data_IF_020752941629
#
_entry.id   IF_020752941629
#
_cell.length_a   1.000
_cell.length_b   1.000
_cell.length_c   1.000
_cell.angle_alpha   90.00
_cell.angle_beta   90.00
_cell.angle_gamma   90.00
#
_symmetry.space_group_name_H-M   'P 1'
#
loop_
_entity.id
_entity.type
_entity.pdbx_description
1 polymer ?
#
# COMPACT_ATOMS: atom_id res chain seq x y z
N UNK A 1 38.03 -14.57 -49.65
CA UNK A 1 37.98 -13.58 -48.28
C UNK A 1 36.81 -13.27 -47.97
N UNK A 2 35.89 -12.78 -48.73
CA UNK A 2 34.66 -12.12 -48.86
C UNK A 2 33.33 -13.05 -48.21
N UNK A 3 33.65 -14.56 -49.02
CA UNK A 3 32.51 -15.07 -48.14
C UNK A 3 32.47 -15.94 -46.50
N UNK A 4 34.10 -15.92 -46.54
CA UNK A 4 34.41 -16.38 -45.18
C UNK A 4 34.11 -15.41 -44.13
N UNK A 5 33.70 -13.95 -44.57
CA UNK A 5 33.75 -12.61 -43.47
C UNK A 5 32.19 -12.68 -43.15
N UNK A 6 31.44 -12.97 -44.04
CA UNK A 6 29.91 -12.99 -44.25
C UNK A 6 29.52 -13.92 -43.45
N UNK A 7 30.41 -15.30 -43.09
CA UNK A 7 29.79 -16.65 -42.74
C UNK A 7 30.24 -16.41 -41.28
N UNK A 8 31.05 -15.58 -40.96
CA UNK A 8 31.26 -15.30 -39.79
C UNK A 8 30.55 -14.12 -39.00
N UNK A 9 30.09 -13.14 -40.17
CA UNK A 9 29.15 -12.33 -39.42
C UNK A 9 27.92 -12.71 -38.86
N UNK A 10 27.79 -13.95 -39.93
CA UNK A 10 26.17 -14.45 -39.88
C UNK A 10 26.05 -15.42 -38.11
N UNK A 11 27.26 -15.85 -37.99
CA UNK A 11 27.26 -17.23 -36.59
C UNK A 11 27.23 -16.23 -35.27
N UNK A 12 27.63 -14.79 -35.14
CA UNK A 12 28.13 -14.42 -34.39
C UNK A 12 26.58 -13.45 -33.82
N UNK A 13 26.16 -12.88 -35.05
CA UNK A 13 24.63 -12.63 -34.73
C UNK A 13 23.38 -13.80 -34.17
N UNK A 14 23.75 -15.26 -34.55
CA UNK A 14 22.84 -15.96 -33.93
C UNK A 14 23.72 -16.32 -32.36
N UNK A 15 24.21 -15.77 -31.65
CA UNK A 15 24.89 -15.75 -30.32
C UNK A 15 24.27 -15.25 -29.46
N UNK A 16 24.06 -13.88 -30.03
CA UNK A 16 23.53 -12.79 -29.43
C UNK A 16 22.40 -12.63 -28.56
N UNK A 17 21.55 -13.34 -28.73
CA UNK A 17 19.92 -13.58 -28.39
C UNK A 17 20.06 -14.87 -27.04
N UNK A 18 21.07 -15.22 -26.88
CA UNK A 18 21.31 -16.22 -25.36
C UNK A 18 21.40 -15.82 -24.12
N UNK A 19 21.58 -14.16 -24.37
CA UNK A 19 21.54 -13.84 -22.57
C UNK A 19 20.07 -13.58 -22.45
N UNK A 20 18.88 -14.47 -22.81
CA UNK A 20 17.62 -14.02 -21.71
C UNK A 20 18.07 -14.43 -20.15
N UNK A 21 18.07 -12.86 -19.73
CA UNK A 21 18.35 -12.87 -18.59
C UNK A 21 17.37 -13.57 -17.36
N UNK A 22 17.40 -14.22 -16.56
CA UNK A 22 16.53 -15.38 -16.43
C UNK A 22 15.36 -14.43 -15.37
N UNK A 23 14.18 -14.28 -15.45
CA UNK A 23 12.92 -13.35 -14.43
C UNK A 23 13.33 -14.37 -13.43
N UNK A 24 13.89 -13.50 -12.42
CA UNK A 24 14.06 -14.27 -10.54
C UNK A 24 12.75 -15.01 -10.50
N UNK A 25 13.22 -16.10 -9.90
CA UNK A 25 12.12 -17.51 -9.47
C UNK A 25 11.46 -16.44 -8.51
N UNK A 26 9.86 -16.59 -8.65
CA UNK A 26 9.08 -16.04 -7.47
C UNK A 26 8.22 -17.06 -6.75
N UNK A 27 8.91 -17.45 -5.29
CA UNK A 27 8.02 -18.39 -4.99
C UNK A 27 6.56 -17.92 -4.66
N UNK A 28 5.63 -18.41 -4.37
CA UNK A 28 4.48 -18.55 -3.71
C UNK A 28 3.81 -19.80 -2.94
N UNK A 29 3.12 -19.19 -1.89
CA UNK A 29 2.28 -19.98 -1.39
C UNK A 29 1.04 -19.77 -0.53
N UNK A 30 0.42 -20.24 0.00
CA UNK A 30 -0.86 -19.85 1.18
C UNK A 30 -0.95 -20.38 2.12
N UNK A 31 -0.76 -19.57 3.09
CA UNK A 31 -0.84 -19.55 4.62
C UNK A 31 -1.97 -20.69 5.34
N UNK A 32 -1.93 -21.45 6.27
CA UNK A 32 -3.15 -21.66 6.75
C UNK A 32 -4.38 -21.51 7.31
N UNK A 33 -4.50 -19.82 7.12
CA UNK A 33 -4.83 -18.73 7.12
C UNK A 33 -5.62 -18.05 6.24
N UNK A 34 -5.21 -18.54 4.93
CA UNK A 34 -5.53 -17.86 3.71
C UNK A 34 -4.87 -16.84 3.38
N UNK A 35 -3.72 -16.27 3.96
CA UNK A 35 -2.87 -15.18 3.36
C UNK A 35 -2.06 -15.94 2.07
N UNK A 36 -2.10 -15.30 0.92
CA UNK A 36 -1.20 -15.24 -0.17
C UNK A 36 0.36 -14.84 0.59
N UNK A 37 1.12 -15.57 -0.15
CA UNK A 37 2.57 -14.94 0.10
C UNK A 37 3.53 -15.24 -1.43
N UNK A 38 3.97 -13.89 -1.60
CA UNK A 38 5.17 -14.11 -2.97
C UNK A 38 6.17 -13.73 -2.48
N UNK A 39 7.64 -14.19 -2.62
CA UNK A 39 8.81 -14.35 -2.20
C UNK A 39 9.67 -14.03 -3.10
N UNK A 40 10.87 -12.68 -3.19
CA UNK A 40 11.85 -12.96 -4.45
C UNK A 40 12.79 -12.73 -3.62
N UNK A 41 13.78 -14.10 -3.44
CA UNK A 41 15.01 -13.61 -3.34
C UNK A 41 15.91 -13.12 -3.87
N UNK A 42 16.49 -11.64 -3.47
CA UNK A 42 17.47 -10.86 -4.32
C UNK A 42 18.71 -11.14 -3.13
N UNK A 43 20.53 -11.17 -3.22
CA UNK A 43 20.80 -11.04 -2.41
C UNK A 43 21.82 -9.73 -2.53
N UNK A 44 21.43 -9.18 -3.89
CA UNK A 44 22.76 -7.80 -4.34
C UNK A 44 22.45 -6.83 -3.22
N UNK A 45 21.73 -6.26 -2.12
CA UNK A 45 21.56 -5.06 -1.24
C UNK A 45 21.15 -6.07 -0.31
N UNK A 46 22.08 -5.46 1.28
CA UNK A 46 21.39 -6.11 2.55
C UNK A 46 19.66 -5.42 2.96
N UNK A 47 19.12 -5.77 2.20
CA UNK A 47 17.72 -5.22 2.67
C UNK A 47 16.58 -6.03 2.47
N UNK A 48 15.57 -5.53 2.78
CA UNK A 48 13.97 -6.26 3.04
C UNK A 48 13.52 -5.33 2.52
N UNK A 49 12.28 -5.71 1.82
CA UNK A 49 11.34 -4.80 1.20
C UNK A 49 9.83 -6.26 1.68
N UNK A 50 9.33 -5.09 2.35
CA UNK A 50 7.56 -6.22 2.75
C UNK A 50 6.27 -5.24 2.02
N UNK A 51 5.63 -5.75 1.88
CA UNK A 51 4.54 -5.14 1.32
C UNK A 51 3.29 -5.96 1.69
N UNK A 52 2.11 -5.54 2.34
CA UNK A 52 0.63 -6.26 2.64
C UNK A 52 -0.34 -5.35 1.82
N UNK A 53 -0.93 -6.24 0.79
CA UNK A 53 -1.61 -5.60 0.79
C UNK A 53 -3.13 -6.63 0.14
N UNK A 54 -4.13 -5.28 0.75
CA UNK A 54 -5.56 -5.92 1.18
C UNK A 54 -6.54 -5.78 -0.30
N UNK A 55 -7.54 -6.40 -0.54
CA UNK A 55 -9.03 -5.63 -0.77
C UNK A 55 -9.64 -5.34 0.03
N UNK A 56 -9.21 -3.71 0.15
CA UNK A 56 -9.69 -2.37 1.01
C UNK A 56 -9.92 -1.58 0.67
N UNK A 57 -9.94 -1.02 -1.14
CA UNK A 57 -10.09 -0.19 -1.69
C UNK A 57 -10.73 0.89 -1.31
N UNK A 58 -11.07 2.19 -2.03
CA UNK A 58 -12.40 3.10 -2.12
C UNK A 58 -13.72 2.07 -2.74
N UNK A 59 -13.58 1.20 -3.40
CA UNK A 59 -14.49 0.36 -4.55
C UNK A 59 -15.55 -0.55 -2.78
N UNK A 60 -14.86 -0.79 -1.74
CA UNK A 60 -15.18 -1.06 -0.74
C UNK A 60 -15.97 -0.31 0.20
N UNK A 61 -15.73 1.17 0.50
CA UNK A 61 -16.38 2.52 1.06
C UNK A 61 -17.91 2.21 1.10
N UNK A 62 -18.86 1.89 0.11
CA UNK A 62 -20.11 1.76 0.31
C UNK A 62 -20.70 3.47 0.13
N UNK A 63 -21.26 3.71 1.01
CA UNK A 63 -21.90 4.83 0.80
C UNK A 63 -21.16 5.93 1.87
N UNK A 64 -20.14 5.73 2.45
CA UNK A 64 -18.93 6.49 2.62
C UNK A 64 -17.42 6.31 1.70
N UNK A 65 -17.73 7.54 1.14
CA UNK A 65 -16.43 7.33 -0.01
C UNK A 65 -15.71 8.20 1.46
N UNK A 66 -14.16 7.69 0.83
CA UNK A 66 -13.08 8.15 1.45
C UNK A 66 -12.89 7.14 3.09
N UNK A 67 -13.19 6.30 3.44
CA UNK A 67 -13.22 5.56 4.73
C UNK A 67 -11.98 4.64 4.42
N UNK A 68 -11.83 3.65 3.41
CA UNK A 68 -10.97 2.99 3.26
C UNK A 68 -9.61 4.38 2.86
N UNK A 69 -9.20 4.93 2.43
CA UNK A 69 -8.16 6.08 2.61
C UNK A 69 -7.97 6.62 3.60
N UNK A 70 -8.99 6.83 4.87
CA UNK A 70 -9.25 7.46 5.90
C UNK A 70 -8.45 6.46 7.08
N UNK A 71 -9.39 4.98 7.01
CA UNK A 71 -9.04 3.95 7.91
C UNK A 71 -7.23 3.22 7.47
N UNK A 72 -7.02 3.08 6.57
CA UNK A 72 -5.18 3.08 6.05
C UNK A 72 -4.26 3.98 6.45
N UNK A 73 -5.01 5.55 6.60
CA UNK A 73 -4.10 6.52 6.46
C UNK A 73 -3.94 6.56 8.25
N UNK A 74 -4.70 5.98 8.89
CA UNK A 74 -4.62 5.70 10.16
C UNK A 74 -3.93 4.79 10.80
N UNK A 75 -3.44 3.69 10.25
CA UNK A 75 -3.07 2.59 10.58
C UNK A 75 -1.77 2.88 11.25
N UNK A 76 -0.63 3.56 11.08
CA UNK A 76 0.41 4.27 12.12
C UNK A 76 0.01 5.32 13.02
N UNK A 77 -1.27 5.43 13.33
CA UNK A 77 -1.36 6.79 14.46
C UNK A 77 -1.06 5.99 15.79
N UNK A 78 -1.06 4.65 16.43
CA UNK A 78 -0.74 4.31 17.41
C UNK A 78 -1.32 2.84 17.66
N UNK A 79 -0.86 2.14 18.07
CA UNK A 79 -0.99 0.48 18.86
C UNK A 79 -1.48 0.64 20.47
N UNK A 80 -1.41 -0.53 20.73
CA UNK A 80 -2.10 -0.47 22.15
C UNK A 80 -0.80 -0.47 23.01
N UNK A 81 0.48 -0.77 22.29
CA UNK A 81 1.72 -0.67 22.90
C UNK A 81 2.32 1.15 22.59
N UNK A 82 2.04 1.56 21.61
CA UNK A 82 2.82 2.94 20.65
C UNK A 82 2.17 3.78 20.20
N UNK A 83 2.19 5.04 20.73
CA UNK A 83 1.64 6.09 20.49
C UNK A 83 2.29 6.25 19.01
N UNK A 84 1.44 7.25 18.23
CA UNK A 84 2.13 8.15 16.79
C UNK A 84 3.86 8.39 16.64
N UNK A 85 3.44 9.16 17.55
CA UNK A 85 5.40 9.13 17.81
C UNK A 85 6.34 8.18 18.34
N UNK A 86 5.74 7.47 19.00
CA UNK A 86 6.62 5.79 19.34
C UNK A 86 6.52 5.06 18.31
N UNK A 87 5.75 5.29 17.51
CA UNK A 87 5.80 4.47 16.04
C UNK A 87 6.77 5.12 14.92
N UNK A 88 6.82 6.17 14.86
CA UNK A 88 7.13 7.24 13.76
C UNK A 88 9.22 6.89 14.64
N UNK A 89 9.47 7.13 16.35
CA UNK A 89 10.71 7.34 16.63
C UNK A 89 11.25 6.31 16.07
N UNK A 90 10.75 4.65 16.56
CA UNK A 90 11.27 3.49 16.64
C UNK A 90 11.80 2.99 15.16
N UNK A 91 10.99 3.18 14.35
CA UNK A 91 11.26 3.15 12.37
C UNK A 91 12.31 3.72 12.26
N UNK A 92 12.45 5.48 12.39
CA UNK A 92 13.09 6.32 12.26
C UNK A 92 14.67 6.01 12.75
N UNK A 93 14.63 5.28 13.98
CA UNK A 93 15.72 5.33 14.87
C UNK A 93 16.66 4.37 14.18
N UNK A 94 15.88 3.16 13.20
CA UNK A 94 16.73 2.01 12.81
C UNK A 94 16.59 2.57 11.36
N UNK A 95 16.24 3.67 11.20
CA UNK A 95 16.31 4.06 9.70
C UNK A 95 15.29 3.10 8.35
N UNK A 96 14.31 3.03 8.98
CA UNK A 96 13.33 1.50 8.36
C UNK A 96 12.34 2.76 7.55
N UNK A 97 12.11 2.78 6.37
CA UNK A 97 11.01 3.40 5.40
C UNK A 97 9.86 2.53 5.74
N UNK A 98 8.79 3.19 5.98
CA UNK A 98 7.33 2.71 6.02
C UNK A 98 6.32 3.76 5.55
N UNK A 99 5.19 2.88 5.01
CA UNK A 99 3.93 4.13 4.51
C UNK A 99 2.74 2.80 4.32
N UNK A 100 1.89 3.45 4.06
CA UNK A 100 0.56 3.30 3.69
C UNK A 100 -0.10 4.00 2.74
N UNK A 101 -1.18 3.32 2.17
CA UNK A 101 -1.75 3.83 0.72
C UNK A 101 -3.06 2.90 0.72
N UNK A 102 -3.85 3.61 0.03
CA UNK A 102 -5.21 3.20 -0.73
C UNK A 102 -5.36 4.13 -1.79
N UNK A 103 -6.45 2.94 -2.70
CA UNK A 103 -6.59 2.97 -4.36
C UNK A 103 -8.21 2.80 -4.50
N UNK A 104 -8.62 2.60 -5.85
CA UNK A 104 -10.07 1.71 -5.83
C UNK A 104 -9.86 0.70 -5.29
N UNK A 105 -9.41 -0.49 -5.72
CA UNK A 105 -9.23 -2.03 -5.73
C UNK A 105 -8.80 -2.15 -4.27
N UNK A 106 -7.60 -1.61 -3.60
CA UNK A 106 -6.60 -2.05 -2.91
C UNK A 106 -6.24 -0.98 -1.84
N UNK A 107 -6.06 -1.45 -0.33
CA UNK A 107 -5.09 -0.61 0.45
C UNK A 107 -4.06 -1.20 0.98
N UNK A 108 -2.62 -1.09 1.40
CA UNK A 108 -1.57 -1.70 1.14
C UNK A 108 -0.82 -0.87 2.60
N UNK A 109 0.17 -1.58 3.10
CA UNK A 109 1.18 -1.56 3.75
C UNK A 109 2.30 -1.84 3.19
N UNK A 110 3.35 -0.96 3.64
CA UNK A 110 4.80 -1.00 3.25
C UNK A 110 5.97 -0.83 4.07
N UNK A 111 6.79 -1.53 4.41
CA UNK A 111 8.16 -1.29 5.05
C UNK A 111 9.22 -2.01 4.63
N UNK A 112 10.48 -1.11 4.77
CA UNK A 112 11.81 -1.57 3.80
C UNK A 112 12.80 -1.36 5.19
N UNK A 113 13.73 -2.01 5.25
CA UNK A 113 14.72 -2.07 6.34
C UNK A 113 15.90 -2.92 5.83
N UNK A 114 17.07 -2.25 6.56
CA UNK A 114 18.48 -3.25 6.41
C UNK A 114 17.87 -4.61 6.71
N UNK A 115 18.68 -5.97 6.51
CA UNK A 115 18.70 -7.31 6.53
C UNK A 115 18.92 -8.11 7.96
N UNK A 116 20.13 -6.99 8.41
CA UNK A 116 20.83 -7.27 10.22
C UNK A 116 19.53 -6.98 11.06
N UNK A 117 19.72 -8.04 11.74
CA UNK A 117 18.79 -8.32 13.02
C UNK A 117 18.59 -6.53 13.45
N UNK A 118 19.83 -6.14 13.64
CA UNK A 118 19.86 -4.57 15.06
C UNK A 118 18.93 -3.67 14.25
N UNK A 119 18.54 -4.05 12.93
CA UNK A 119 17.70 -2.88 12.01
C UNK A 119 16.23 -3.54 11.62
N UNK A 120 16.16 -4.68 11.45
CA UNK A 120 14.99 -5.22 11.11
C UNK A 120 13.73 -6.03 12.18
N UNK A 121 14.87 -6.32 13.20
CA UNK A 121 13.85 -6.99 14.46
C UNK A 121 13.07 -5.43 14.88
N UNK A 122 13.55 -4.83 15.52
CA UNK A 122 12.76 -3.78 15.89
C UNK A 122 11.61 -2.73 14.82
N UNK A 123 12.20 -2.81 13.64
CA UNK A 123 11.31 -2.30 12.05
C UNK A 123 9.90 -3.59 11.97
N UNK A 124 10.55 -4.90 12.18
CA UNK A 124 9.31 -5.76 12.17
C UNK A 124 8.32 -6.03 13.21
N UNK A 125 8.89 -5.40 14.85
CA UNK A 125 7.90 -5.47 15.82
C UNK A 125 7.05 -4.51 15.68
N UNK A 126 7.38 -3.45 15.08
CA UNK A 126 6.32 -2.11 15.03
C UNK A 126 5.46 -2.66 14.12
N UNK A 127 6.06 -2.46 12.84
CA UNK A 127 5.10 -2.91 11.83
C UNK A 127 3.86 -4.12 11.87
N UNK A 128 4.39 -5.25 12.60
CA UNK A 128 3.21 -5.87 13.16
C UNK A 128 2.07 -5.60 14.13
N UNK A 129 3.00 -4.81 15.07
CA UNK A 129 2.05 -3.73 15.71
C UNK A 129 0.90 -3.52 15.13
N UNK A 130 1.62 -2.23 14.46
CA UNK A 130 0.66 -1.57 13.62
C UNK A 130 -0.04 -2.54 12.10
N UNK A 131 0.01 -3.46 12.36
CA UNK A 131 -1.20 -4.75 11.51
C UNK A 131 -1.79 -5.31 12.12
N UNK A 132 -1.54 -5.51 13.78
CA UNK A 132 -2.42 -6.39 14.40
C UNK A 132 -3.03 -5.72 15.27
N UNK A 133 -3.26 -4.79 15.06
CA UNK A 133 -3.72 -4.22 16.55
C UNK A 133 -3.83 -2.34 16.85
N UNK A 134 -4.31 -1.73 15.48
CA UNK A 134 -4.17 -0.23 15.31
C UNK A 134 -5.37 0.19 15.82
N UNK A 135 -5.19 1.11 16.89
CA UNK A 135 -5.85 1.93 17.60
C UNK A 135 -6.70 3.10 17.51
N UNK A 136 -6.17 3.68 16.77
CA UNK A 136 -6.92 4.71 16.14
C UNK A 136 -7.60 5.96 16.74
N UNK A 137 -6.70 6.94 17.74
CA UNK A 137 -6.41 7.39 18.69
C UNK A 137 -7.24 8.47 18.28
N UNK A 138 -7.74 9.39 18.84
CA UNK A 138 -8.93 9.87 18.53
C UNK A 138 -8.50 11.40 18.53
N UNK A 139 -7.35 11.54 19.32
CA UNK A 139 -7.11 13.16 18.40
C UNK A 139 -6.08 13.28 17.64
N UNK A 140 -5.69 11.39 17.07
CA UNK A 140 -5.24 11.50 15.62
C UNK A 140 -6.09 11.84 14.67
N UNK A 141 -6.79 10.91 14.83
CA UNK A 141 -8.21 10.41 13.71
C UNK A 141 -8.70 12.10 13.61
N UNK A 142 -8.84 12.67 14.61
CA UNK A 142 -9.72 14.09 14.14
C UNK A 142 -8.88 15.62 13.25
N UNK A 143 -7.44 14.90 13.79
CA UNK A 143 -6.36 16.26 13.28
C UNK A 143 -6.33 15.48 11.80
N UNK A 144 -6.32 14.36 11.60
CA UNK A 144 -6.24 13.89 10.25
C UNK A 144 -7.35 14.11 9.27
N UNK A 145 -8.48 13.80 10.05
CA UNK A 145 -9.95 14.60 9.43
C UNK A 145 -10.28 15.89 9.06
N UNK A 146 -9.59 16.85 10.48
CA UNK A 146 -9.85 18.10 9.66
C UNK A 146 -9.26 18.13 9.05
N UNK A 147 -7.87 17.99 8.38
CA UNK A 147 -6.49 18.12 7.42
C UNK A 147 -7.55 17.18 6.18
N UNK A 148 -7.63 16.06 5.96
CA UNK A 148 -8.64 15.75 4.97
C UNK A 148 -9.70 16.66 4.35
N UNK A 149 -10.75 17.19 5.36
CA UNK A 149 -11.64 18.18 5.47
C UNK A 149 -11.10 19.98 4.50
N UNK A 150 -9.81 19.98 5.14
CA UNK A 150 -9.41 21.36 4.39
C UNK A 150 -8.58 21.06 2.87
N UNK A 151 -8.01 19.87 2.70
CA UNK A 151 -7.60 19.54 1.24
C UNK A 151 -8.81 19.16 0.23
N UNK A 152 -10.03 18.48 1.00
CA UNK A 152 -10.83 18.69 0.00
C UNK A 152 -12.00 19.70 -0.33
N UNK A 153 -11.15 20.69 0.46
CA UNK A 153 -12.01 22.44 0.36
C UNK A 153 -11.75 22.80 -0.72
N UNK A 154 -9.71 22.69 -0.79
CA UNK A 154 -9.38 22.90 -1.47
C UNK A 154 -9.32 22.39 -3.35
N UNK A 155 -9.56 21.08 -3.12
CA UNK A 155 -9.73 20.55 -4.14
C UNK A 155 -10.93 20.83 -4.81
N UNK A 156 -11.92 21.55 -4.34
CA UNK A 156 -13.18 22.04 -4.92
C UNK A 156 -13.19 23.02 -5.80
N UNK A 157 -11.59 23.73 -5.31
CA UNK A 157 -11.28 24.77 -6.30
C UNK A 157 -10.60 24.37 -7.21
N UNK A 158 -9.96 23.25 -7.74
CA UNK A 158 -8.91 22.82 -8.79
C UNK A 158 -9.62 22.66 -9.79
N UNK A 159 -9.44 22.96 -10.70
CA UNK A 159 -10.03 22.84 -12.49
C UNK A 159 -10.02 20.85 -12.60
N UNK A 160 -8.75 20.93 -12.62
CA UNK A 160 -8.00 19.53 -12.23
C UNK A 160 -8.95 18.41 -11.71
N UNK A 161 -9.08 18.45 -10.67
CA UNK A 161 -9.71 18.17 -9.31
C UNK A 161 -11.25 17.46 -9.86
N UNK A 162 -11.73 19.05 -9.85
CA UNK A 162 -13.26 18.97 -10.40
C UNK A 162 -13.20 18.03 -11.53
N UNK A 163 -12.61 18.34 -13.03
CA UNK A 163 -12.57 17.21 -14.33
C UNK A 163 -12.33 15.93 -14.12
N UNK A 164 -11.65 15.82 -13.07
CA UNK A 164 -11.34 14.33 -12.76
C UNK A 164 -12.52 13.60 -11.66
N UNK A 165 -13.18 13.82 -11.21
CA UNK A 165 -14.64 13.79 -10.45
C UNK A 165 -15.43 13.49 -11.63
N UNK A 166 -15.84 14.44 -12.11
CA UNK A 166 -16.70 14.60 -13.75
C UNK A 166 -16.67 13.54 -14.37
N UNK A 167 -15.24 13.58 -14.74
CA UNK A 167 -14.61 12.05 -15.57
C UNK A 167 -15.08 11.17 -15.46
N UNK A 168 -14.71 10.94 -13.63
CA UNK A 168 -14.97 9.36 -12.84
C UNK A 168 -16.48 8.79 -12.97
N UNK A 169 -17.64 10.21 -12.57
CA UNK A 169 -18.61 9.87 -12.78
C UNK A 169 -19.36 8.97 -13.81
N UNK A 170 -18.88 10.00 -15.22
CA UNK A 170 -19.44 9.81 -16.45
C UNK A 170 -19.40 8.58 -17.03
N UNK A 171 -17.61 8.11 -16.52
CA UNK A 171 -17.78 7.08 -16.56
C UNK A 171 -18.21 5.77 -16.44
N UNK A 172 -18.42 5.54 -14.99
CA UNK A 172 -18.55 4.77 -13.99
C UNK A 172 -19.98 4.45 -13.78
N UNK A 173 -20.45 5.92 -13.71
CA UNK A 173 -22.31 5.72 -12.86
C UNK A 173 -22.23 5.66 -11.73
N UNK A 174 -22.49 4.46 -11.44
CA UNK A 174 -23.12 3.88 -10.00
C UNK A 174 -22.40 2.76 -9.88
N UNK A 175 -21.32 2.81 -10.56
CA UNK A 175 -20.37 1.70 -10.19
C UNK A 175 -19.36 2.13 -8.82
N UNK A 176 -18.99 1.59 -8.36
CA UNK A 176 -17.84 2.44 -7.27
C UNK A 176 -16.82 2.95 -7.40
N UNK A 177 -16.63 2.77 -8.47
CA UNK A 177 -14.91 3.91 -8.95
C UNK A 177 -15.95 5.38 -9.56
N UNK A 178 -16.49 5.57 -9.72
CA UNK A 178 -17.13 6.69 -9.67
C UNK A 178 -16.98 7.71 -8.25
N UNK A 179 -17.04 6.86 -6.93
CA UNK A 179 -16.66 7.89 -5.63
C UNK A 179 -15.21 8.34 -5.61
N UNK A 180 -14.66 9.35 -5.47
CA UNK A 180 -13.53 9.68 -4.98
C UNK A 180 -12.74 8.85 -4.05
N UNK A 181 -11.68 8.33 -3.87
CA UNK A 181 -10.76 7.86 -3.34
C UNK A 181 -10.76 8.35 -1.47
N UNK A 182 -10.22 9.85 -1.77
CA UNK A 182 -9.83 10.79 -1.03
C UNK A 182 -11.38 11.13 -0.22
N UNK A 183 -12.77 10.77 -0.61
CA UNK A 183 -14.08 10.73 -0.21
C UNK A 183 -14.31 12.96 -0.66
N UNK A 184 -15.43 12.70 0.18
CA UNK A 184 -16.03 14.47 0.06
C UNK A 184 -16.15 14.65 0.98
N UNK A 185 -16.50 16.11 1.31
CA UNK A 185 -16.88 17.17 2.48
C UNK A 185 -18.13 16.49 3.54
N UNK A 186 -19.15 16.07 2.39
CA UNK A 186 -20.40 15.08 3.36
C UNK A 186 -20.03 14.10 3.47
N UNK A 187 -19.28 12.94 3.08
CA UNK A 187 -18.90 11.93 3.76
C UNK A 187 -17.86 11.70 4.84
N UNK A 188 -16.73 12.32 4.66
CA UNK A 188 -15.07 12.45 6.00
C UNK A 188 -15.71 13.00 6.93
N UNK A 189 -16.93 14.20 6.64
CA UNK A 189 -17.80 14.67 8.11
C UNK A 189 -18.37 14.02 9.05
N UNK A 190 -19.11 12.57 8.25
CA UNK A 190 -19.67 11.59 8.85
C UNK A 190 -19.25 10.24 9.52
N UNK A 191 -17.65 10.16 9.31
CA UNK A 191 -16.98 8.95 9.10
C UNK A 191 -16.47 9.31 10.66
N UNK A 192 -16.54 8.08 11.63
CA UNK A 192 -16.20 7.86 12.71
C UNK A 192 -15.28 7.04 13.21
N UNK A 193 -14.85 7.27 13.90
CA UNK A 193 -13.51 6.26 14.51
C UNK A 193 -13.92 4.63 14.33
N UNK A 194 -15.14 4.50 15.10
CA UNK A 194 -16.07 3.00 15.37
C UNK A 194 -15.94 2.65 13.82
N UNK A 195 -16.57 3.73 12.77
CA UNK A 195 -16.68 3.15 11.34
C UNK A 195 -15.32 2.77 10.88
N UNK A 196 -14.37 3.27 11.12
CA UNK A 196 -12.61 3.14 10.87
C UNK A 196 -11.98 1.63 11.29
N UNK A 197 -12.45 1.36 12.65
CA UNK A 197 -12.16 0.12 13.05
C UNK A 197 -13.41 -1.27 12.85
N UNK A 198 -14.45 -0.77 12.55
CA UNK A 198 -15.08 -2.10 11.99
C UNK A 198 -14.62 -2.16 10.44
N UNK A 199 -14.59 -1.23 9.44
CA UNK A 199 -13.95 -1.33 8.39
C UNK A 199 -12.53 -2.18 8.22
N UNK A 200 -11.41 -1.66 8.90
CA UNK A 200 -10.33 -2.65 9.42
C UNK A 200 -10.43 -3.92 9.88
N UNK A 201 -11.73 -4.36 10.63
CA UNK A 201 -11.70 -5.69 11.55
C UNK A 201 -12.23 -6.75 10.16
N UNK A 202 -13.29 -5.91 8.90
CA UNK A 202 -13.80 -6.43 7.97
C UNK A 202 -12.99 -6.75 6.49
N UNK A 203 -11.72 -5.83 6.60
CA UNK A 203 -11.10 -6.03 5.13
C UNK A 203 -9.34 -6.12 5.26
N UNK A 204 -8.92 -6.09 6.88
CA UNK A 204 -7.51 -6.31 7.33
C UNK A 204 -7.28 -7.93 7.27
N UNK A 205 -7.69 -8.77 7.11
CA UNK A 205 -7.94 -10.18 7.61
C UNK A 205 -6.73 -11.09 6.30
N UNK A 206 -6.00 -11.17 7.00
CA UNK A 206 -5.17 -12.81 6.61
C UNK A 206 -5.78 -13.23 5.06
N UNK A 207 -7.09 -13.83 5.11
CA UNK A 207 -7.87 -14.48 3.76
C UNK A 207 -8.19 -13.42 2.62
N UNK A 208 -8.16 -11.70 3.05
CA UNK A 208 -8.04 -11.27 2.30
C UNK A 208 -6.93 -10.19 1.42
N UNK A 209 -5.68 -10.87 2.17
CA UNK A 209 -4.33 -10.39 1.81
C UNK A 209 -3.49 -11.12 0.70
N UNK A 210 -2.68 -10.00 0.30
CA UNK A 210 -1.20 -10.47 0.04
C UNK A 210 0.04 -10.09 0.27
N UNK A 211 0.77 -10.77 0.86
CA UNK A 211 2.15 -9.96 1.15
C UNK A 211 2.75 -10.30 -0.04
N UNK A 212 3.69 -9.48 -0.15
CA UNK A 212 4.80 -9.41 -1.17
C UNK A 212 6.54 -9.39 -0.16
N UNK A 213 7.02 -10.26 -0.30
CA UNK A 213 8.67 -10.12 0.68
C UNK A 213 9.78 -10.01 -0.93
#
# INVERSE_FOLDING_TARGET
MRKLFVSLLGSALLVFPLLVQAIPDIEHWKTPKGLKVYYLESHELPMLDVRLVFDAGSARDGEQPGLSSLTNGELFSGTSKRDLETVARELDDVGAEYGAGSLRDMAWLELRSLSRPESLDPALDVFLDVIADPQFPKNDFERSRKQRLVALKAQEQSPSSVASKAYYRAVYGDHPYASPVSGTLKSVKKIGRKTLKQFFETYYVANNAVLVI
#
